data_IF_502002319922
#
_entry.id   IF_502002319922
#
_cell.length_a   1.000
_cell.length_b   1.000
_cell.length_c   1.000
_cell.angle_alpha   90.00
_cell.angle_beta   90.00
_cell.angle_gamma   90.00
#
_symmetry.space_group_name_H-M   'P 1'
#
loop_
_entity.id
_entity.type
_entity.pdbx_description
1 polymer ?
#
# COMPACT_ATOMS: atom_id res chain seq x y z
N UNK A 1 -77.96 39.44 -39.22
CA UNK A 1 -77.52 39.63 -38.61
C UNK A 1 -75.52 39.06 -38.94
N UNK A 2 -74.90 40.04 -39.41
CA UNK A 2 -73.81 40.27 -39.51
C UNK A 2 -72.82 40.34 -38.48
N UNK A 3 -71.87 39.64 -38.14
CA UNK A 3 -70.76 39.37 -37.53
C UNK A 3 -69.88 41.11 -37.68
N UNK A 4 -69.98 41.97 -37.36
CA UNK A 4 -69.16 43.00 -37.16
C UNK A 4 -67.59 42.41 -36.50
N UNK A 5 -66.80 42.20 -37.31
CA UNK A 5 -65.29 41.68 -36.72
C UNK A 5 -65.05 42.38 -35.71
N UNK A 6 -64.83 41.37 -34.40
CA UNK A 6 -63.99 41.78 -33.19
C UNK A 6 -62.41 42.43 -33.55
N UNK A 7 -62.45 43.41 -33.89
CA UNK A 7 -61.58 44.59 -33.87
C UNK A 7 -60.68 45.00 -32.71
N UNK A 8 -59.72 45.21 -32.65
CA UNK A 8 -58.84 46.11 -31.87
C UNK A 8 -57.60 46.95 -31.90
N UNK A 9 -57.84 48.30 -31.88
CA UNK A 9 -56.59 49.05 -32.89
C UNK A 9 -56.05 48.39 -34.36
N UNK A 10 -56.71 47.88 -35.21
CA UNK A 10 -56.96 47.66 -36.50
C UNK A 10 -55.88 46.58 -36.72
N UNK A 11 -56.19 45.62 -35.67
CA UNK A 11 -56.05 44.27 -35.36
C UNK A 11 -57.49 43.30 -35.04
N UNK A 12 -57.12 42.03 -36.07
CA UNK A 12 -58.40 41.23 -36.02
C UNK A 12 -58.56 40.06 -34.54
N UNK A 13 -59.45 40.16 -33.88
CA UNK A 13 -59.13 38.86 -32.48
C UNK A 13 -60.06 38.09 -32.35
N UNK A 14 -59.94 36.80 -32.43
CA UNK A 14 -60.88 35.80 -32.17
C UNK A 14 -61.72 35.91 -31.06
N UNK A 15 -62.53 35.45 -30.96
CA UNK A 15 -64.13 35.54 -30.49
C UNK A 15 -63.78 34.93 -28.78
N UNK A 16 -62.28 34.31 -29.08
CA UNK A 16 -62.11 33.51 -27.40
C UNK A 16 -61.26 34.77 -26.68
N UNK A 17 -60.96 36.09 -27.50
CA UNK A 17 -59.94 37.04 -26.45
C UNK A 17 -61.28 37.82 -25.74
N UNK A 18 -61.44 37.72 -24.44
CA UNK A 18 -61.70 38.40 -23.21
C UNK A 18 -61.23 39.56 -23.36
N UNK A 19 -61.66 40.24 -23.87
CA UNK A 19 -61.00 42.18 -23.87
C UNK A 19 -61.93 43.00 -23.19
N UNK A 20 -62.98 42.41 -22.54
CA UNK A 20 -64.12 43.00 -22.12
C UNK A 20 -63.95 42.16 -20.45
N UNK A 21 -64.58 42.67 -19.33
CA UNK A 21 -64.65 41.99 -18.50
C UNK A 21 -65.90 41.62 -18.30
N UNK A 22 -66.43 39.98 -17.47
CA UNK A 22 -67.22 39.54 -18.03
C UNK A 22 -69.06 39.97 -18.25
N UNK A 23 -69.05 41.17 -16.85
CA UNK A 23 -69.99 41.80 -16.83
C UNK A 23 -70.30 43.50 -17.48
N UNK A 24 -69.59 43.43 -17.92
CA UNK A 24 -68.92 44.61 -18.41
C UNK A 24 -68.85 45.23 -20.02
N UNK A 25 -69.66 44.68 -21.39
CA UNK A 25 -69.50 44.54 -22.27
C UNK A 25 -70.31 45.92 -22.51
N UNK A 26 -71.65 46.16 -21.88
CA UNK A 26 -72.51 47.22 -21.63
C UNK A 26 -71.84 48.52 -21.43
N UNK A 27 -70.58 48.45 -20.76
CA UNK A 27 -69.94 49.72 -19.62
C UNK A 27 -68.53 49.98 -20.24
N UNK A 28 -68.18 49.51 -21.52
CA UNK A 28 -67.24 49.15 -21.99
C UNK A 28 -65.66 49.47 -20.65
N UNK A 29 -65.78 48.36 -19.85
CA UNK A 29 -64.20 48.48 -19.48
C UNK A 29 -63.78 47.74 -19.55
N UNK A 30 -62.12 47.33 -19.81
CA UNK A 30 -61.29 46.39 -20.20
C UNK A 30 -60.88 45.96 -18.95
N UNK A 31 -60.41 44.53 -19.67
CA UNK A 31 -59.85 43.93 -18.91
C UNK A 31 -58.37 44.45 -19.04
N UNK A 32 -57.99 44.93 -17.97
CA UNK A 32 -56.44 45.81 -18.12
C UNK A 32 -55.80 45.25 -18.20
N UNK A 33 -55.42 43.68 -18.20
CA UNK A 33 -54.48 42.46 -18.47
C UNK A 33 -54.16 42.33 -19.35
N UNK A 34 -55.32 42.04 -20.30
CA UNK A 34 -55.63 41.68 -21.60
C UNK A 34 -54.88 42.86 -22.94
N UNK A 35 -55.68 44.30 -22.18
CA UNK A 35 -55.32 45.46 -22.83
C UNK A 35 -54.32 45.98 -23.17
N UNK A 36 -53.40 45.64 -21.36
CA UNK A 36 -51.85 46.07 -21.86
C UNK A 36 -51.00 45.41 -22.87
N UNK A 37 -51.71 43.92 -22.71
CA UNK A 37 -50.93 43.12 -23.62
C UNK A 37 -50.84 43.33 -24.98
N UNK A 38 -52.02 43.67 -25.15
CA UNK A 38 -52.37 43.50 -26.75
C UNK A 38 -52.15 45.35 -26.80
N UNK A 39 -52.54 46.05 -26.37
CA UNK A 39 -51.31 47.63 -26.77
C UNK A 39 -49.80 47.45 -26.76
N UNK A 40 -49.34 46.66 -25.73
CA UNK A 40 -47.83 47.02 -26.03
C UNK A 40 -47.32 45.71 -27.48
N UNK A 41 -48.18 44.88 -27.49
CA UNK A 41 -48.10 43.96 -29.15
C UNK A 41 -48.12 44.95 -30.16
N UNK A 42 -49.13 46.10 -30.12
CA UNK A 42 -49.62 46.74 -31.49
C UNK A 42 -48.70 48.01 -31.18
N UNK A 43 -48.08 48.83 -30.22
CA UNK A 43 -47.38 49.76 -30.36
C UNK A 43 -46.23 49.59 -30.80
N UNK A 44 -45.45 48.34 -30.42
CA UNK A 44 -44.52 47.59 -31.31
C UNK A 44 -45.03 47.41 -32.59
N UNK A 45 -45.60 46.69 -33.31
CA UNK A 45 -45.97 46.87 -34.92
C UNK A 45 -46.22 47.99 -35.58
N UNK A 46 -46.60 48.91 -34.47
CA UNK A 46 -46.53 50.13 -35.19
C UNK A 46 -45.23 51.03 -35.35
N UNK A 47 -44.46 50.66 -34.16
CA UNK A 47 -43.18 51.34 -34.06
C UNK A 47 -42.42 50.57 -35.13
N UNK A 48 -42.16 49.97 -35.73
CA UNK A 48 -41.47 48.83 -36.58
C UNK A 48 -42.46 48.88 -38.15
N UNK A 49 -43.34 49.34 -37.70
CA UNK A 49 -44.08 49.37 -39.53
C UNK A 49 -44.79 47.89 -40.15
N UNK A 50 -44.66 47.13 -38.94
CA UNK A 50 -44.94 45.67 -39.28
C UNK A 50 -46.85 45.81 -39.27
N UNK A 51 -47.15 44.68 -40.34
CA UNK A 51 -48.78 44.41 -39.92
C UNK A 51 -49.11 43.21 -39.39
N UNK A 52 -50.16 42.54 -38.54
CA UNK A 52 -50.37 41.27 -38.61
C UNK A 52 -51.28 41.23 -39.53
N UNK A 53 -51.66 39.56 -39.98
CA UNK A 53 -52.43 39.61 -41.29
C UNK A 53 -53.76 37.89 -40.76
N UNK A 54 -53.63 37.49 -39.89
CA UNK A 54 -53.88 36.55 -39.38
C UNK A 54 -54.52 37.06 -37.69
N UNK A 55 -55.60 36.17 -37.67
CA UNK A 55 -56.07 36.50 -35.80
C UNK A 55 -55.25 36.23 -35.04
N UNK A 56 -54.99 37.53 -34.22
CA UNK A 56 -54.90 37.10 -32.51
C UNK A 56 -55.42 36.21 -31.63
N UNK A 57 -55.37 35.35 -31.02
CA UNK A 57 -55.82 34.18 -30.52
C UNK A 57 -55.67 34.66 -28.99
N UNK A 58 -53.83 34.42 -28.19
CA UNK A 58 -53.38 34.70 -26.99
C UNK A 58 -52.25 35.08 -27.45
N UNK A 59 -51.02 35.52 -26.12
CA UNK A 59 -49.35 35.60 -26.77
C UNK A 59 -49.01 34.62 -27.38
N UNK A 60 -49.32 33.74 -26.47
CA UNK A 60 -48.59 32.04 -27.07
C UNK A 60 -48.63 31.67 -28.25
N UNK A 61 -50.16 32.25 -28.86
CA UNK A 61 -50.65 31.47 -30.37
C UNK A 61 -49.59 32.01 -31.19
N UNK A 62 -49.44 31.54 -32.33
CA UNK A 62 -48.24 32.15 -33.78
C UNK A 62 -49.92 33.13 -34.19
N UNK A 63 -48.93 34.24 -34.70
CA UNK A 63 -49.97 35.29 -35.35
C UNK A 63 -48.49 35.22 -36.60
N UNK A 64 -49.11 35.48 -38.02
CA UNK A 64 -48.24 35.77 -39.16
C UNK A 64 -48.43 37.50 -39.47
N UNK A 65 -47.07 37.97 -39.30
CA UNK A 65 -46.66 39.26 -39.27
C UNK A 65 -46.08 39.55 -40.46
N UNK A 66 -46.81 40.13 -41.51
CA UNK A 66 -45.45 41.09 -42.45
C UNK A 66 -44.73 42.16 -41.84
N UNK A 67 -43.38 41.58 -42.29
CA UNK A 67 -42.37 42.31 -41.17
C UNK A 67 -42.19 43.64 -42.07
N UNK A 68 -42.39 43.72 -43.61
CA UNK A 68 -42.23 44.63 -44.09
C UNK A 68 -41.05 44.81 -44.68
N UNK A 69 -40.85 43.42 -45.12
CA UNK A 69 -39.04 43.08 -45.68
C UNK A 69 -39.42 42.28 -47.38
N UNK A 70 -37.94 42.22 -47.83
CA UNK A 70 -38.30 41.22 -49.23
C UNK A 70 -38.49 39.88 -49.03
N UNK A 71 -38.32 39.53 -47.43
CA UNK A 71 -39.04 37.87 -47.02
C UNK A 71 -40.11 37.71 -46.72
N UNK A 72 -41.07 36.81 -47.51
CA UNK A 72 -42.06 36.20 -47.31
C UNK A 72 -43.05 36.23 -45.55
N UNK A 73 -44.27 36.20 -45.37
CA UNK A 73 -44.36 36.52 -44.00
C UNK A 73 -44.33 35.38 -43.45
N UNK A 74 -43.58 35.81 -41.94
CA UNK A 74 -43.33 34.74 -41.35
C UNK A 74 -44.40 34.45 -40.02
N UNK A 75 -45.12 33.37 -39.18
CA UNK A 75 -45.16 32.96 -38.34
C UNK A 75 -44.99 33.17 -36.87
N UNK A 76 -44.91 34.06 -36.15
CA UNK A 76 -44.53 34.61 -34.62
C UNK A 76 -45.48 34.62 -33.79
N UNK A 77 -44.97 34.15 -32.36
CA UNK A 77 -45.81 34.08 -31.36
C UNK A 77 -45.58 35.51 -30.77
N UNK A 78 -46.68 36.18 -30.32
CA UNK A 78 -46.37 37.91 -29.89
C UNK A 78 -45.88 38.26 -28.88
N UNK A 79 -45.54 37.22 -27.54
CA UNK A 79 -44.38 37.15 -26.71
C UNK A 79 -43.10 37.20 -27.23
N UNK A 80 -42.87 36.59 -28.13
CA UNK A 80 -41.66 36.57 -29.19
C UNK A 80 -41.54 37.51 -29.65
N UNK A 81 -42.07 38.04 -30.41
CA UNK A 81 -41.66 39.12 -30.89
C UNK A 81 -42.09 40.58 -29.69
N UNK A 82 -42.80 40.67 -29.16
CA UNK A 82 -42.37 41.76 -28.04
C UNK A 82 -41.19 41.04 -27.18
N UNK A 83 -40.32 39.95 -27.15
CA UNK A 83 -38.70 40.03 -26.83
C UNK A 83 -37.95 40.26 -28.01
N UNK A 84 -38.51 40.98 -28.80
CA UNK A 84 -37.13 41.24 -29.82
C UNK A 84 -37.01 40.54 -31.27
N UNK A 85 -37.51 39.42 -31.23
CA UNK A 85 -37.77 38.91 -32.18
C UNK A 85 -38.14 39.22 -33.68
N UNK A 86 -37.77 39.35 -34.87
CA UNK A 86 -37.82 39.65 -35.56
C UNK A 86 -38.31 38.58 -37.24
N UNK A 87 -38.20 38.94 -38.08
CA UNK A 87 -38.00 37.94 -39.37
C UNK A 87 -36.81 37.05 -38.99
N UNK A 88 -36.77 35.80 -39.19
CA UNK A 88 -35.36 34.69 -39.32
C UNK A 88 -34.12 34.90 -40.11
N UNK A 89 -34.99 35.71 -41.57
CA UNK A 89 -33.64 35.97 -42.82
C UNK A 89 -32.85 37.02 -42.11
N UNK A 90 -34.23 38.00 -41.54
CA UNK A 90 -33.11 39.66 -41.36
C UNK A 90 -32.21 39.67 -40.57
N UNK A 91 -32.12 38.49 -39.29
CA UNK A 91 -31.82 38.51 -37.98
C UNK A 91 -30.81 37.70 -38.67
N UNK A 92 -30.68 36.98 -39.37
CA UNK A 92 -29.30 36.15 -40.11
C UNK A 92 -29.38 34.60 -39.13
N UNK A 93 -30.82 34.31 -38.66
CA UNK A 93 -30.66 33.13 -38.02
C UNK A 93 -31.76 32.08 -38.91
N UNK A 94 -31.89 31.85 -40.03
CA UNK A 94 -32.15 30.49 -40.75
C UNK A 94 -31.34 29.99 -40.93
N UNK A 95 -31.80 28.59 -41.18
CA UNK A 95 -31.24 27.24 -41.26
C UNK A 95 -30.35 27.48 -42.44
N UNK A 96 -30.86 27.80 -43.58
CA UNK A 96 -30.38 28.12 -44.96
C UNK A 96 -28.96 28.50 -44.94
N UNK A 97 -28.97 29.94 -44.13
CA UNK A 97 -28.09 30.98 -43.96
C UNK A 97 -26.47 30.05 -43.26
N UNK A 98 -27.03 29.68 -42.01
CA UNK A 98 -26.49 28.67 -41.18
C UNK A 98 -25.90 27.62 -41.92
N UNK A 99 -26.26 26.53 -42.88
CA UNK A 99 -25.53 25.59 -43.39
C UNK A 99 -24.66 26.49 -44.89
N UNK A 100 -25.11 27.14 -45.49
CA UNK A 100 -24.05 27.69 -46.32
C UNK A 100 -22.58 28.70 -45.77
N UNK A 101 -22.63 28.98 -44.57
CA UNK A 101 -22.11 29.57 -43.74
C UNK A 101 -20.96 28.34 -43.02
N UNK A 102 -21.44 27.49 -42.49
CA UNK A 102 -20.66 25.74 -42.49
C UNK A 102 -19.92 25.52 -43.65
N UNK A 103 -20.68 25.31 -45.07
CA UNK A 103 -19.95 24.81 -46.59
C UNK A 103 -18.75 26.08 -46.53
N UNK A 104 -19.41 27.21 -46.66
CA UNK A 104 -17.96 28.26 -46.96
C UNK A 104 -17.15 28.23 -45.88
N UNK A 105 -16.89 28.01 -44.05
CA UNK A 105 -15.50 27.66 -43.54
C UNK A 105 -15.14 25.99 -43.17
N UNK A 106 -15.60 25.11 -44.10
CA UNK A 106 -15.50 24.04 -44.65
C UNK A 106 -14.54 23.86 -45.82
N UNK A 107 -14.84 24.94 -46.46
CA UNK A 107 -13.97 25.24 -48.25
C UNK A 107 -12.63 25.73 -47.78
N UNK A 108 -13.02 26.88 -46.92
CA UNK A 108 -12.16 27.77 -46.71
C UNK A 108 -10.64 26.89 -46.01
N UNK A 109 -11.23 26.20 -44.88
CA UNK A 109 -10.41 25.24 -44.54
C UNK A 109 -10.01 23.98 -45.26
N UNK A 110 -10.23 23.75 -45.90
CA UNK A 110 -10.09 23.16 -47.42
C UNK A 110 -10.21 21.38 -46.71
N UNK A 111 -11.34 21.47 -46.09
CA UNK A 111 -12.10 20.49 -45.45
C UNK A 111 -13.48 19.90 -46.37
N UNK A 112 -13.77 18.71 -46.28
CA UNK A 112 -14.98 17.90 -47.24
C UNK A 112 -16.00 17.46 -46.18
N UNK A 113 -17.40 17.81 -46.38
CA UNK A 113 -18.73 17.49 -45.82
C UNK A 113 -19.02 16.32 -46.78
N UNK A 114 -19.17 15.28 -45.65
CA UNK A 114 -19.38 14.30 -46.06
C UNK A 114 -20.49 13.74 -45.76
N UNK A 115 -21.94 14.46 -45.12
CA UNK A 115 -23.20 14.39 -44.60
C UNK A 115 -23.80 15.40 -44.78
N UNK A 116 -25.25 14.87 -44.82
CA UNK A 116 -26.17 16.27 -44.99
C UNK A 116 -26.15 16.83 -43.28
N UNK A 117 -26.37 18.24 -43.50
CA UNK A 117 -26.66 19.30 -42.51
C UNK A 117 -28.28 19.48 -42.19
N UNK A 118 -28.06 19.23 -40.78
CA UNK A 118 -29.73 18.93 -40.34
C UNK A 118 -29.74 20.00 -39.03
N UNK A 119 -28.91 20.89 -38.99
CA UNK A 119 -29.35 22.00 -38.17
C UNK A 119 -27.72 22.12 -37.15
N UNK A 120 -27.57 22.94 -36.41
CA UNK A 120 -26.30 23.88 -36.05
C UNK A 120 -25.48 22.48 -34.71
N UNK A 121 -27.01 21.61 -33.84
CA UNK A 121 -26.44 20.72 -33.06
C UNK A 121 -26.21 19.20 -33.59
N UNK A 122 -26.48 18.87 -34.62
CA UNK A 122 -26.53 17.73 -35.51
C UNK A 122 -25.42 17.15 -35.88
N UNK A 123 -25.10 16.47 -35.31
CA UNK A 123 -22.93 15.73 -35.80
C UNK A 123 -23.53 16.01 -37.17
N UNK A 124 -22.29 16.59 -37.93
CA UNK A 124 -21.87 16.19 -39.46
C UNK A 124 -20.30 15.51 -39.79
N UNK A 125 -20.37 14.62 -40.84
CA UNK A 125 -19.43 13.43 -40.92
C UNK A 125 -18.21 14.81 -41.86
N UNK A 126 -17.06 15.14 -41.39
CA UNK A 126 -16.14 16.22 -42.38
C UNK A 126 -14.44 15.24 -42.34
N UNK A 127 -14.52 15.10 -43.86
CA UNK A 127 -13.24 14.74 -43.99
C UNK A 127 -12.28 15.93 -43.74
N UNK A 128 -11.61 15.99 -42.67
CA UNK A 128 -10.54 17.11 -42.44
C UNK A 128 -8.97 16.95 -43.22
N UNK A 129 -8.98 15.84 -44.45
CA UNK A 129 -8.04 16.28 -45.11
C UNK A 129 -6.83 15.69 -44.77
N UNK A 130 -6.55 15.15 -43.23
CA UNK A 130 -5.07 15.54 -42.68
C UNK A 130 -4.65 14.22 -42.39
N UNK A 131 -5.19 12.44 -42.88
CA UNK A 131 -4.72 11.74 -43.27
C UNK A 131 -5.53 10.97 -41.80
N UNK A 132 -6.21 11.12 -41.39
CA UNK A 132 -6.96 10.55 -40.40
C UNK A 132 -8.38 10.24 -41.11
N UNK A 133 -9.12 9.25 -40.60
CA UNK A 133 -10.45 9.25 -41.09
C UNK A 133 -11.71 10.26 -40.17
N UNK A 134 -12.42 10.29 -41.67
CA UNK A 134 -13.61 11.40 -41.15
C UNK A 134 -13.88 11.02 -39.92
N UNK A 135 -14.53 12.40 -39.23
CA UNK A 135 -14.91 12.58 -38.14
C UNK A 135 -16.14 13.26 -38.13
N UNK A 136 -16.70 12.90 -36.97
CA UNK A 136 -18.59 13.46 -36.41
C UNK A 136 -18.33 14.60 -35.47
N UNK A 137 -18.39 15.82 -36.10
CA UNK A 137 -18.72 16.95 -35.13
C UNK A 137 -19.73 17.97 -35.27
N UNK A 138 -20.02 18.67 -34.60
CA UNK A 138 -20.90 19.25 -34.61
C UNK A 138 -20.45 20.47 -35.49
N UNK A 139 -21.52 21.24 -36.57
CA UNK A 139 -20.99 22.74 -36.84
C UNK A 139 -21.14 23.55 -35.98
N UNK A 140 -21.39 23.81 -34.72
CA UNK A 140 -21.10 24.58 -33.90
C UNK A 140 -19.91 24.60 -33.29
N UNK A 141 -19.17 23.07 -32.90
CA UNK A 141 -18.09 22.56 -32.78
C UNK A 141 -16.85 23.40 -33.47
N UNK A 142 -16.99 22.71 -35.01
CA UNK A 142 -16.27 23.31 -36.00
C UNK A 142 -16.28 25.02 -36.15
N UNK A 143 -17.52 25.53 -36.33
CA UNK A 143 -17.07 26.85 -36.45
C UNK A 143 -16.40 27.70 -35.28
N UNK A 144 -16.51 26.85 -33.88
CA UNK A 144 -15.49 27.34 -32.77
C UNK A 144 -14.31 26.47 -32.66
N UNK A 145 -13.51 26.27 -34.13
CA UNK A 145 -12.10 25.86 -33.78
C UNK A 145 -11.72 24.67 -33.56
N UNK A 146 -12.74 23.62 -33.70
CA UNK A 146 -12.41 22.34 -32.98
C UNK A 146 -12.60 21.60 -34.10
N UNK A 147 -11.36 21.13 -34.93
CA UNK A 147 -11.04 20.48 -36.06
C UNK A 147 -10.78 18.72 -35.76
N UNK A 148 -10.27 18.05 -36.57
CA UNK A 148 -10.02 16.79 -36.09
C UNK A 148 -9.17 16.34 -34.85
N UNK A 149 -10.30 15.97 -33.97
CA UNK A 149 -9.85 15.20 -32.99
C UNK A 149 -8.60 14.07 -32.66
N UNK A 150 -8.14 13.60 -34.02
CA UNK A 150 -6.91 13.09 -33.35
C UNK A 150 -5.70 14.03 -34.09
N UNK A 151 -5.42 14.92 -34.56
CA UNK A 151 -4.45 15.94 -34.59
C UNK A 151 -4.03 17.21 -33.34
N UNK A 152 -5.90 17.28 -33.33
CA UNK A 152 -5.74 17.91 -31.55
C UNK A 152 -5.16 17.26 -30.28
N UNK A 153 -5.73 15.49 -30.44
CA UNK A 153 -4.75 14.91 -29.44
C UNK A 153 -3.15 14.63 -29.77
N UNK A 154 -2.50 14.70 -30.64
CA UNK A 154 -1.52 14.67 -30.93
C UNK A 154 -0.75 15.99 -30.52
N UNK A 155 -1.27 17.46 -31.52
CA UNK A 155 -0.76 18.34 -30.92
C UNK A 155 -0.64 18.54 -29.34
N UNK A 156 -1.81 18.43 -28.39
CA UNK A 156 -1.57 18.45 -27.16
C UNK A 156 -1.08 17.52 -26.41
N UNK A 157 -0.80 16.33 -26.87
CA UNK A 157 0.46 15.22 -26.54
C UNK A 157 1.92 15.36 -26.16
N UNK A 158 1.87 16.53 -27.34
CA UNK A 158 3.78 16.86 -27.12
C UNK A 158 4.33 17.67 -26.19
N UNK A 159 3.86 18.70 -25.56
CA UNK A 159 3.59 19.64 -24.50
C UNK A 159 3.80 18.84 -23.26
N UNK A 160 2.36 18.04 -22.88
CA UNK A 160 2.34 16.96 -21.64
C UNK A 160 3.29 15.91 -21.51
N UNK A 161 4.21 15.77 -22.66
CA UNK A 161 5.17 14.92 -22.66
C UNK A 161 6.31 15.55 -21.82
N UNK A 162 6.93 16.82 -22.82
CA UNK A 162 8.01 17.50 -22.44
C UNK A 162 7.76 17.60 -20.58
N UNK A 163 6.31 18.26 -20.69
CA UNK A 163 6.14 18.68 -19.01
C UNK A 163 6.52 17.51 -18.15
N UNK A 164 5.97 16.22 -18.55
CA UNK A 164 6.05 14.91 -17.63
C UNK A 164 7.35 14.59 -17.81
N UNK A 165 8.19 14.89 -18.41
CA UNK A 165 10.06 14.69 -18.28
C UNK A 165 10.23 15.84 -17.69
N UNK A 166 9.93 16.98 -17.88
CA UNK A 166 10.85 18.19 -17.07
C UNK A 166 10.57 17.58 -15.08
N UNK A 167 9.08 16.95 -15.14
CA UNK A 167 8.64 17.26 -13.71
C UNK A 167 9.47 15.74 -12.90
N UNK A 168 9.87 14.73 -14.04
CA UNK A 168 10.70 13.55 -13.63
C UNK A 168 12.19 14.16 -13.07
N UNK A 169 12.92 14.51 -14.07
CA UNK A 169 14.58 15.04 -14.17
C UNK A 169 14.07 16.43 -12.58
N UNK A 170 13.20 16.90 -12.60
CA UNK A 170 13.17 18.12 -10.94
C UNK A 170 12.74 17.23 -9.83
N UNK A 171 12.08 16.25 -9.98
CA UNK A 171 12.69 14.72 -8.76
C UNK A 171 13.80 14.42 -8.97
N UNK A 172 13.63 13.67 -9.61
CA UNK A 172 15.32 12.79 -9.49
C UNK A 172 16.24 13.50 -9.22
N UNK A 173 16.66 15.33 -9.36
CA UNK A 173 17.47 15.70 -8.62
C UNK A 173 17.19 16.52 -7.28
N UNK A 174 15.86 16.74 -6.39
CA UNK A 174 16.12 16.67 -5.78
C UNK A 174 15.77 15.67 -4.53
N UNK A 175 15.75 14.48 -5.22
CA UNK A 175 16.47 13.61 -4.30
C UNK A 175 17.73 13.45 -4.31
N UNK A 176 18.58 13.96 -4.78
CA UNK A 176 19.80 13.05 -5.15
C UNK A 176 19.95 12.66 -5.73
N UNK A 177 19.20 11.76 -7.05
CA UNK A 177 19.15 10.70 -7.63
C UNK A 177 19.87 11.31 -9.21
N UNK A 178 20.31 10.27 -10.30
CA UNK A 178 20.89 10.16 -10.94
C UNK A 178 19.67 10.08 -12.16
N UNK A 179 19.57 10.60 -13.35
CA UNK A 179 18.61 9.74 -14.39
C UNK A 179 19.75 9.00 -15.34
N UNK A 180 19.85 7.53 -15.60
CA UNK A 180 20.38 7.15 -16.47
C UNK A 180 20.28 7.23 -18.44
N UNK A 181 18.79 7.08 -17.97
CA UNK A 181 18.24 6.41 -19.06
C UNK A 181 17.63 7.38 -19.50
N UNK A 182 17.08 7.25 -21.44
CA UNK A 182 15.55 8.07 -22.05
C UNK A 182 14.67 7.74 -21.58
N UNK A 183 13.79 9.34 -21.10
CA UNK A 183 12.10 9.20 -20.58
C UNK A 183 11.41 9.04 -22.05
N UNK A 184 10.85 7.76 -22.08
CA UNK A 184 9.93 7.81 -23.26
C UNK A 184 8.10 8.19 -23.19
N UNK A 185 7.89 7.89 -21.55
CA UNK A 185 6.66 8.08 -21.09
C UNK A 185 6.62 7.57 -19.61
N UNK A 186 5.46 7.73 -18.56
CA UNK A 186 5.47 7.78 -17.18
C UNK A 186 5.01 6.08 -17.03
N UNK A 187 5.02 4.93 -17.33
CA UNK A 187 4.79 3.99 -17.69
C UNK A 187 6.29 2.91 -18.02
N UNK A 188 6.99 3.19 -19.33
CA UNK A 188 8.14 2.93 -19.72
C UNK A 188 9.02 3.04 -18.90
N UNK A 189 9.77 1.71 -18.06
CA UNK A 189 10.63 2.10 -17.32
C UNK A 189 12.01 2.91 -17.79
N UNK A 190 12.55 3.51 -16.78
CA UNK A 190 14.14 4.43 -16.43
C UNK A 190 14.57 3.70 -15.97
N UNK A 191 15.92 3.73 -16.05
CA UNK A 191 17.01 3.41 -15.11
C UNK A 191 17.51 4.42 -14.50
N UNK A 192 17.50 4.71 -12.81
CA UNK A 192 18.09 5.65 -12.11
C UNK A 192 19.00 5.01 -11.20
N UNK A 193 19.88 5.96 -11.06
CA UNK A 193 21.14 5.61 -9.85
C UNK A 193 20.60 6.41 -8.79
N UNK A 194 20.25 5.68 -7.73
CA UNK A 194 19.48 5.99 -6.37
C UNK A 194 20.44 7.00 -5.58
N UNK A 195 22.16 6.96 -5.80
CA UNK A 195 23.29 7.35 -4.78
C UNK A 195 23.45 6.66 -3.58
N UNK A 196 22.91 5.31 -3.36
CA UNK A 196 22.75 4.30 -2.27
C UNK A 196 23.65 3.56 -2.18
N UNK A 197 24.71 3.74 -2.86
CA UNK A 197 25.49 2.32 -3.05
C UNK A 197 25.49 0.95 -3.46
N UNK A 198 24.02 1.40 -4.01
CA UNK A 198 23.36 -0.37 -5.16
C UNK A 198 23.58 -0.15 -6.14
N UNK A 199 23.54 -1.12 -6.93
CA UNK A 199 23.23 -0.52 -8.80
C UNK A 199 22.05 -0.18 -8.92
N UNK A 200 22.62 0.94 -9.53
CA UNK A 200 21.49 1.62 -10.79
C UNK A 200 20.17 0.71 -10.65
N UNK A 201 18.60 1.45 -10.87
CA UNK A 201 17.74 -0.01 -10.84
C UNK A 201 16.85 0.84 -11.85
N UNK A 202 15.77 -0.45 -12.50
CA UNK A 202 15.00 0.34 -13.37
C UNK A 202 13.58 0.43 -13.04
N UNK A 203 12.77 1.73 -13.00
CA UNK A 203 11.66 1.87 -12.25
C UNK A 203 11.08 2.56 -13.34
N UNK A 204 9.45 2.53 -13.08
CA UNK A 204 8.57 3.18 -14.00
C UNK A 204 8.33 4.67 -13.18
N UNK A 205 8.28 5.61 -13.94
CA UNK A 205 8.48 6.97 -13.41
C UNK A 205 7.33 6.94 -12.18
N UNK A 206 6.32 6.83 -13.10
CA UNK A 206 4.76 6.34 -12.23
C UNK A 206 5.01 6.43 -10.49
N UNK A 207 6.08 4.98 -10.52
CA UNK A 207 6.00 4.57 -9.16
C UNK A 207 7.32 5.02 -8.75
N UNK A 208 8.30 5.91 -9.14
CA UNK A 208 9.52 6.66 -8.71
C UNK A 208 8.78 7.94 -8.45
N UNK A 209 7.55 8.73 -8.44
CA UNK A 209 7.04 9.50 -8.41
C UNK A 209 6.30 9.55 -6.92
N UNK A 210 5.59 8.25 -6.85
CA UNK A 210 4.95 8.09 -5.60
C UNK A 210 5.43 7.72 -4.57
N UNK A 211 7.13 7.77 -4.50
CA UNK A 211 7.83 7.57 -4.09
C UNK A 211 8.64 6.06 -3.31
N UNK A 212 8.58 5.26 -4.25
CA UNK A 212 9.22 3.98 -5.00
C UNK A 212 10.47 4.49 -5.12
N UNK A 213 11.77 3.87 -4.29
CA UNK A 213 12.84 3.23 -4.74
C UNK A 213 13.70 2.47 -5.12
N UNK A 214 15.43 2.48 -4.41
CA UNK A 214 15.91 1.13 -4.54
C UNK A 214 15.38 0.21 -4.23
N UNK A 215 15.10 -1.02 -4.63
CA UNK A 215 14.65 -2.37 -3.97
C UNK A 215 15.32 -2.84 -2.83
N UNK A 216 16.74 -2.74 -3.01
CA UNK A 216 17.33 -3.18 -1.69
C UNK A 216 17.55 -2.54 -0.83
N UNK A 217 17.24 -1.19 -0.78
CA UNK A 217 16.95 -0.27 0.12
C UNK A 217 15.56 -0.41 0.92
N UNK A 218 14.78 -0.53 -0.03
CA UNK A 218 12.92 -0.79 0.31
C UNK A 218 13.39 -2.13 1.09
N UNK A 219 14.15 -3.36 0.64
CA UNK A 219 13.82 -5.03 1.06
C UNK A 219 14.67 -4.73 2.61
N UNK A 220 15.93 -4.14 2.90
CA UNK A 220 16.67 -3.98 3.80
C UNK A 220 15.63 -3.17 5.05
N UNK A 221 15.12 -1.98 4.71
CA UNK A 221 14.40 -0.97 5.46
C UNK A 221 12.86 -2.38 5.98
N UNK A 222 12.22 -3.05 5.11
CA UNK A 222 11.53 -4.13 5.60
C UNK A 222 11.92 -5.17 6.37
N UNK A 223 13.10 -5.68 6.23
CA UNK A 223 13.64 -6.36 7.06
C UNK A 223 13.95 -5.86 8.64
N UNK A 224 14.51 -5.07 8.67
CA UNK A 224 14.68 -3.97 9.79
C UNK A 224 13.29 -4.21 10.57
N UNK A 225 12.36 -3.61 10.05
CA UNK A 225 11.29 -2.91 10.41
C UNK A 225 10.62 -4.39 10.88
N UNK A 226 10.83 -5.91 10.60
CA UNK A 226 10.44 -7.32 10.84
C UNK A 226 11.31 -7.86 11.96
N UNK A 227 12.52 -7.28 11.58
CA UNK A 227 13.44 -8.17 13.31
C UNK A 227 13.43 -7.23 14.52
N UNK A 228 13.12 -5.26 14.29
CA UNK A 228 13.19 -4.77 15.43
C UNK A 228 12.36 -5.51 16.36
N UNK A 229 11.30 -5.62 16.29
CA UNK A 229 9.93 -6.22 17.42
C UNK A 229 10.30 -7.70 18.04
N UNK A 230 10.83 -8.32 17.21
CA UNK A 230 11.19 -10.18 17.81
C UNK A 230 12.61 -9.41 18.80
N UNK A 231 13.76 -8.35 18.34
CA UNK A 231 14.91 -8.66 19.24
C UNK A 231 14.16 -7.60 20.20
N UNK A 232 13.58 -6.93 20.75
CA UNK A 232 12.87 -5.96 21.59
C UNK A 232 11.89 -7.00 22.37
N UNK A 233 11.36 -8.23 21.77
CA UNK A 233 10.33 -8.98 22.75
C UNK A 233 11.58 -9.85 23.58
N UNK A 234 12.54 -10.36 22.57
CA UNK A 234 13.70 -11.27 23.54
C UNK A 234 14.14 -10.39 24.55
N UNK A 235 14.75 -9.38 24.33
CA UNK A 235 15.25 -8.74 25.53
C UNK A 235 14.11 -8.10 26.61
N UNK A 236 12.76 -7.71 26.18
CA UNK A 236 12.16 -7.97 27.34
C UNK A 236 11.98 -8.93 27.96
N UNK A 237 11.68 -10.27 27.25
CA UNK A 237 12.03 -11.66 27.82
C UNK A 237 12.51 -11.99 28.71
N UNK A 238 14.12 -11.42 28.90
CA UNK A 238 15.48 -11.85 29.47
C UNK A 238 15.30 -10.76 30.46
N UNK A 239 14.73 -9.59 30.74
CA UNK A 239 14.47 -8.37 31.65
C UNK A 239 13.36 -8.93 32.58
N UNK A 240 12.26 -9.16 32.22
CA UNK A 240 11.13 -9.71 33.20
C UNK A 240 11.33 -11.14 33.82
N UNK A 241 12.55 -12.23 33.37
CA UNK A 241 12.61 -12.99 34.23
C UNK A 241 14.05 -12.13 35.28
N UNK A 242 14.60 -10.89 35.26
CA UNK A 242 15.46 -10.42 36.37
C UNK A 242 16.83 -11.03 35.73
N UNK A 243 16.78 -11.40 34.83
CA UNK A 243 18.08 -11.49 34.12
C UNK A 243 18.72 -10.43 32.98
N UNK A 244 19.55 -10.13 32.81
CA UNK A 244 20.57 -9.29 31.86
C UNK A 244 21.74 -9.93 30.84
N UNK A 245 21.20 -9.83 29.64
CA UNK A 245 21.90 -9.51 28.37
C UNK A 245 22.71 -8.84 28.50
N UNK A 246 24.00 -9.55 27.83
CA UNK A 246 25.59 -8.81 28.23
C UNK A 246 26.21 -8.80 26.46
N UNK A 247 25.97 -9.55 25.83
CA UNK A 247 26.31 -9.49 24.53
C UNK A 247 25.43 -9.00 23.28
N UNK A 248 25.37 -8.93 22.11
CA UNK A 248 24.94 -8.04 21.17
C UNK A 248 23.68 -9.60 20.77
N UNK A 249 22.70 -9.28 20.11
CA UNK A 249 21.21 -10.33 19.82
C UNK A 249 21.11 -10.01 18.47
N UNK A 250 21.48 -10.64 17.42
CA UNK A 250 21.17 -10.48 16.01
C UNK A 250 19.97 -11.42 15.77
N UNK A 251 20.36 -12.47 15.72
CA UNK A 251 19.37 -13.50 15.24
C UNK A 251 19.36 -15.02 16.13
N UNK A 252 18.16 -15.42 16.10
CA UNK A 252 17.46 -16.76 16.78
C UNK A 252 18.67 -17.76 17.14
N UNK A 253 19.84 -18.06 16.18
CA UNK A 253 21.09 -18.99 16.38
C UNK A 253 22.32 -18.03 17.51
N UNK A 254 22.26 -17.20 17.68
CA UNK A 254 23.45 -16.45 17.74
C UNK A 254 23.94 -17.15 19.52
N UNK A 255 25.05 -17.41 19.81
CA UNK A 255 25.14 -17.20 21.12
C UNK A 255 25.20 -16.56 21.37
N UNK A 256 24.49 -15.70 23.13
CA UNK A 256 24.72 -14.88 23.35
C UNK A 256 24.78 -15.17 25.18
N UNK A 257 25.42 -14.18 25.57
CA UNK A 257 25.87 -14.20 26.96
C UNK A 257 25.42 -13.66 27.63
N UNK A 258 24.80 -14.10 28.91
CA UNK A 258 23.57 -13.55 29.92
C UNK A 258 23.72 -13.98 30.93
N UNK A 259 24.18 -12.71 31.96
CA UNK A 259 23.94 -12.29 33.54
C UNK A 259 22.94 -13.25 34.28
N UNK A 260 22.26 -14.82 34.59
CA UNK A 260 21.35 -14.82 35.17
C UNK A 260 20.63 -14.09 36.59
N UNK A 261 21.71 -13.79 37.22
CA UNK A 261 21.35 -12.59 38.32
C UNK A 261 21.57 -14.10 39.80
N UNK A 262 22.47 -15.28 39.66
CA UNK A 262 22.01 -16.50 40.15
C UNK A 262 23.31 -16.29 41.21
N UNK A 263 24.11 -15.31 40.87
CA UNK A 263 25.81 -15.72 41.72
C UNK A 263 26.91 -16.35 41.16
N UNK A 264 26.37 -16.68 40.02
CA UNK A 264 27.26 -17.65 38.91
C UNK A 264 27.50 -16.78 38.16
N UNK A 265 28.68 -16.95 37.58
CA UNK A 265 29.40 -16.36 36.20
C UNK A 265 28.37 -16.11 34.92
N UNK A 266 28.54 -15.12 34.42
CA UNK A 266 27.52 -14.89 32.87
C UNK A 266 28.31 -15.95 32.27
N UNK A 267 26.55 -16.82 31.76
CA UNK A 267 26.66 -17.81 30.48
C UNK A 267 26.35 -17.66 29.03
N UNK A 268 27.25 -18.09 28.08
CA UNK A 268 26.80 -17.89 26.47
C UNK A 268 25.64 -19.54 26.13
N UNK A 269 24.66 -18.93 25.85
CA UNK A 269 23.96 -20.09 24.95
C UNK A 269 23.60 -19.31 24.04
N UNK A 270 22.51 -20.51 22.95
CA UNK A 270 21.59 -20.40 21.81
C UNK A 270 20.32 -19.09 22.59
N UNK A 271 20.52 -18.13 21.57
CA UNK A 271 18.87 -17.47 21.73
C UNK A 271 17.76 -18.24 22.00
N UNK A 272 17.81 -19.13 20.69
CA UNK A 272 16.50 -19.77 20.80
C UNK A 272 16.26 -20.88 21.62
N UNK A 273 17.36 -21.40 22.64
CA UNK A 273 17.29 -21.76 23.79
C UNK A 273 17.00 -21.43 24.45
N UNK A 274 17.05 -20.20 25.21
CA UNK A 274 16.76 -19.59 26.00
C UNK A 274 14.72 -19.26 26.42
N UNK A 275 14.40 -19.34 24.63
CA UNK A 275 13.19 -19.07 24.42
C UNK A 275 12.52 -20.40 25.03
N UNK A 276 13.44 -21.53 24.81
CA UNK A 276 12.60 -22.50 25.33
C UNK A 276 12.34 -23.06 26.36
N UNK A 277 13.10 -22.16 27.54
CA UNK A 277 13.21 -22.76 28.85
C UNK A 277 14.76 -22.90 29.10
N UNK A 278 16.13 -22.82 29.13
CA UNK A 278 17.17 -23.15 29.59
C UNK A 278 17.32 -21.74 29.93
N UNK A 279 18.27 -22.23 31.38
CA UNK A 279 19.10 -21.32 31.96
C UNK A 279 20.38 -21.33 32.55
N UNK A 280 20.51 -20.63 33.27
CA UNK A 280 22.00 -20.74 34.11
C UNK A 280 22.53 -23.00 34.10
N UNK A 281 23.13 -23.03 33.60
CA UNK A 281 23.52 -24.38 33.65
C UNK A 281 23.86 -25.03 35.36
N UNK A 282 24.66 -24.44 36.38
CA UNK A 282 25.28 -24.87 37.65
C UNK A 282 23.70 -24.11 38.39
N UNK A 283 22.73 -23.58 38.31
CA UNK A 283 21.54 -23.61 39.12
C UNK A 283 20.89 -24.65 38.62
N UNK A 284 21.03 -25.86 37.75
CA UNK A 284 20.33 -26.80 37.41
C UNK A 284 21.23 -28.26 37.41
N UNK A 285 23.00 -27.83 38.53
CA UNK A 285 23.32 -29.08 39.02
C UNK A 285 23.01 -29.59 40.10
N UNK A 286 22.75 -30.83 39.78
CA UNK A 286 22.74 -31.70 41.34
C UNK A 286 23.27 -31.29 42.53
N UNK A 287 22.68 -31.34 43.79
CA UNK A 287 23.37 -31.30 45.11
C UNK A 287 24.78 -31.66 45.10
N UNK A 288 25.01 -33.04 44.18
CA UNK A 288 26.04 -33.70 44.67
C UNK A 288 27.44 -33.22 43.69
N UNK A 289 27.04 -32.82 42.17
CA UNK A 289 27.71 -32.12 41.65
C UNK A 289 28.55 -31.22 42.28
N UNK A 290 27.60 -29.64 42.64
CA UNK A 290 27.76 -29.05 43.38
C UNK A 290 28.66 -28.56 44.58
N UNK A 291 28.42 -29.83 45.57
CA UNK A 291 29.47 -29.56 46.52
C UNK A 291 30.94 -29.76 46.43
N UNK A 292 31.10 -30.68 44.94
CA UNK A 292 32.37 -30.92 44.26
C UNK A 292 32.39 -29.93 43.82
N UNK A 293 32.00 -29.69 43.27
CA UNK A 293 32.48 -28.00 42.05
C UNK A 293 32.98 -27.18 43.12
N UNK A 294 32.05 -26.93 44.24
CA UNK A 294 32.20 -25.57 44.98
C UNK A 294 33.58 -25.93 46.18
N UNK A 295 33.89 -27.35 46.32
CA UNK A 295 35.23 -27.23 47.30
C UNK A 295 36.36 -27.31 45.36
N UNK A 296 36.52 -27.94 44.68
CA UNK A 296 37.37 -27.54 43.37
C UNK A 296 38.07 -25.79 43.24
N UNK A 297 36.52 -25.43 43.09
CA UNK A 297 36.77 -23.87 42.87
C UNK A 297 37.44 -23.55 43.95
N UNK A 298 36.83 -23.28 45.42
CA UNK A 298 37.52 -22.61 46.74
C UNK A 298 39.39 -23.06 47.02
N UNK A 299 39.88 -24.72 46.32
CA UNK A 299 41.08 -25.09 46.58
C UNK A 299 41.63 -24.59 44.99
N UNK A 300 41.10 -24.01 44.50
CA UNK A 300 41.80 -24.00 43.01
C UNK A 300 42.20 -24.55 42.08
N UNK A 301 41.56 -26.23 41.92
CA UNK A 301 41.82 -26.76 41.06
C UNK A 301 40.77 -26.75 40.10
N UNK A 302 41.36 -27.20 38.98
CA UNK A 302 41.28 -26.69 37.49
C UNK A 302 40.69 -27.67 37.09
N UNK A 303 39.17 -27.84 36.41
CA UNK A 303 37.99 -29.00 36.45
C UNK A 303 37.30 -28.60 34.89
N UNK A 304 37.02 -29.54 34.46
CA UNK A 304 35.76 -28.93 33.23
C UNK A 304 34.74 -29.79 33.63
N UNK A 305 33.42 -29.56 33.84
CA UNK A 305 32.22 -30.13 33.92
C UNK A 305 31.57 -30.30 32.57
N UNK A 306 31.02 -31.49 33.12
CA UNK A 306 30.46 -32.07 31.59
C UNK A 306 30.95 -32.74 30.34
N UNK A 307 32.08 -32.87 30.78
CA UNK A 307 33.09 -33.16 30.01
C UNK A 307 32.78 -34.24 28.90
N UNK A 308 33.32 -33.72 27.52
CA UNK A 308 33.24 -35.37 26.50
C UNK A 308 34.51 -35.75 25.83
N UNK A 309 34.79 -37.34 25.69
CA UNK A 309 35.83 -37.44 25.10
C UNK A 309 35.96 -37.05 23.59
N UNK A 310 36.65 -36.26 22.81
CA UNK A 310 36.86 -36.54 21.33
C UNK A 310 36.45 -37.68 20.86
N UNK A 311 35.25 -37.72 20.11
CA UNK A 311 34.50 -38.87 19.38
C UNK A 311 33.70 -39.41 20.02
N UNK A 312 33.72 -39.58 21.58
CA UNK A 312 32.48 -39.97 22.69
C UNK A 312 31.01 -39.32 22.71
N UNK A 313 30.12 -39.94 22.32
CA UNK A 313 28.83 -39.38 23.15
C UNK A 313 28.53 -39.03 24.27
N UNK A 314 29.60 -40.07 25.02
CA UNK A 314 29.62 -40.31 26.57
C UNK A 314 29.61 -38.91 27.29
N UNK A 315 28.81 -38.20 28.20
CA UNK A 315 29.00 -37.32 29.23
C UNK A 315 29.86 -37.91 30.36
N UNK A 316 30.28 -37.02 31.06
CA UNK A 316 31.23 -36.75 32.69
C UNK A 316 31.27 -35.83 33.15
N UNK A 317 30.83 -36.11 34.99
CA UNK A 317 30.38 -35.21 35.50
C UNK A 317 31.27 -34.16 35.66
N UNK A 318 32.70 -34.40 36.26
CA UNK A 318 33.64 -33.55 36.03
C UNK A 318 34.77 -34.48 34.96
N UNK A 319 35.97 -33.02 34.59
CA UNK A 319 37.08 -33.97 34.15
C UNK A 319 38.64 -32.98 34.88
N UNK A 320 39.26 -33.31 35.51
CA UNK A 320 40.53 -32.40 36.46
C UNK A 320 41.56 -33.04 35.49
N UNK A 321 41.97 -31.70 34.87
CA UNK A 321 43.27 -32.17 33.49
C UNK A 321 44.71 -32.22 33.89
N UNK A 322 45.21 -31.94 35.37
CA UNK A 322 46.60 -31.69 35.82
C UNK A 322 46.26 -33.05 36.37
N UNK A 323 45.29 -33.47 37.06
CA UNK A 323 45.16 -35.07 37.74
C UNK A 323 45.00 -36.49 36.95
N UNK A 324 44.79 -35.66 35.95
CA UNK A 324 44.21 -36.85 34.82
C UNK A 324 43.43 -38.13 35.49
N UNK A 325 42.26 -37.05 35.90
CA UNK A 325 41.17 -37.73 36.33
C UNK A 325 39.89 -37.06 35.71
N UNK A 326 38.97 -38.15 35.89
CA UNK A 326 37.40 -38.24 35.59
C UNK A 326 36.66 -38.67 36.80
N UNK A 327 35.76 -37.59 37.45
CA UNK A 327 34.75 -37.70 38.46
C UNK A 327 33.59 -37.67 37.65
N UNK A 328 32.68 -38.94 38.51
CA UNK A 328 31.57 -39.00 38.24
C UNK A 328 30.70 -38.89 39.36
N UNK A 329 29.37 -37.95 39.82
CA UNK A 329 28.76 -38.21 41.36
C UNK A 329 27.34 -39.14 40.89
N UNK A 330 27.44 -40.30 41.25
CA UNK A 330 25.98 -41.55 41.29
C UNK A 330 25.37 -40.94 42.03
N UNK A 331 24.20 -40.96 41.92
CA UNK A 331 22.79 -40.75 42.74
C UNK A 331 22.18 -42.38 43.11
N UNK A 332 21.02 -42.39 43.72
CA UNK A 332 20.52 -43.49 44.02
C UNK A 332 19.81 -44.59 42.47
N UNK A 333 19.79 -43.82 41.50
CA UNK A 333 19.26 -44.44 40.44
C UNK A 333 20.63 -45.08 39.56
N UNK A 334 21.85 -45.48 40.35
CA UNK A 334 22.96 -45.63 39.75
C UNK A 334 22.99 -47.23 40.34
N UNK A 335 22.77 -47.58 41.88
CA UNK A 335 22.57 -48.44 42.41
C UNK A 335 21.18 -49.08 42.76
N UNK A 336 20.38 -48.74 42.61
CA UNK A 336 18.90 -49.60 42.76
C UNK A 336 18.51 -49.05 41.61
N UNK A 337 16.99 -50.07 41.60
CA UNK A 337 15.78 -50.34 40.42
C UNK A 337 14.90 -49.16 41.10
N UNK A 338 15.40 -47.75 40.08
CA UNK A 338 14.01 -47.07 40.52
C UNK A 338 13.01 -46.60 39.74
N UNK A 339 11.89 -47.11 39.49
CA UNK A 339 10.59 -46.84 38.52
C UNK A 339 10.68 -45.74 38.02
N UNK A 340 10.65 -44.90 38.60
CA UNK A 340 11.36 -43.05 37.95
C UNK A 340 11.84 -43.12 37.05
N UNK A 341 13.27 -43.22 36.91
CA UNK A 341 14.32 -43.33 36.60
C UNK A 341 14.36 -44.32 35.57
N UNK A 342 13.95 -45.75 35.39
CA UNK A 342 14.27 -47.17 34.58
C UNK A 342 13.21 -47.59 33.98
N UNK A 343 13.25 -47.24 33.19
CA UNK A 343 11.59 -47.73 32.04
C UNK A 343 12.59 -48.57 30.57
N UNK A 344 12.19 -49.53 30.68
CA UNK A 344 12.46 -49.96 29.30
C UNK A 344 11.38 -49.24 28.35
N UNK A 345 12.24 -48.54 27.69
CA UNK A 345 11.54 -47.87 26.37
C UNK A 345 12.43 -46.78 25.23
N UNK A 346 12.62 -46.89 24.47
CA UNK A 346 13.50 -46.06 23.44
C UNK A 346 13.97 -44.87 24.19
N UNK A 347 13.44 -44.31 24.90
CA UNK A 347 13.72 -42.65 25.61
C UNK A 347 14.13 -43.07 27.02
N UNK A 348 14.33 -43.86 27.57
CA UNK A 348 15.10 -44.04 28.97
C UNK A 348 15.57 -45.69 29.15
N UNK A 349 16.62 -45.56 29.78
CA UNK A 349 17.49 -47.00 29.92
C UNK A 349 16.77 -47.65 31.43
N UNK A 350 16.70 -49.18 30.76
CA UNK A 350 16.63 -50.07 32.10
C UNK A 350 17.70 -49.79 32.57
N UNK A 351 17.94 -50.01 33.99
CA UNK A 351 18.52 -50.28 35.25
C UNK A 351 20.20 -50.91 34.87
N UNK A 352 19.59 -52.29 34.32
CA UNK A 352 20.94 -53.12 33.56
C UNK A 352 21.48 -52.17 32.83
N UNK A 353 20.81 -51.47 31.43
CA UNK A 353 21.32 -51.02 30.64
C UNK A 353 22.25 -49.46 30.96
N UNK A 354 21.71 -48.77 32.22
CA UNK A 354 22.99 -48.06 33.12
C UNK A 354 24.03 -48.20 33.35
N UNK A 355 23.89 -49.78 34.10
CA UNK A 355 24.94 -50.26 35.04
C UNK A 355 25.49 -50.65 33.65
N UNK A 356 25.12 -51.20 32.93
CA UNK A 356 26.20 -51.50 31.40
C UNK A 356 26.79 -50.25 30.81
N UNK A 357 26.15 -49.21 30.79
CA UNK A 357 26.79 -47.67 30.36
C UNK A 357 27.82 -47.14 30.87
N UNK A 358 27.59 -47.16 32.53
CA UNK A 358 28.51 -46.46 33.43
C UNK A 358 30.01 -47.66 33.63
N UNK A 359 29.74 -48.97 32.98
CA UNK A 359 31.12 -49.64 32.91
C UNK A 359 31.87 -49.40 32.00
N UNK A 360 30.87 -48.99 30.89
CA UNK A 360 31.71 -49.28 29.49
C UNK A 360 32.20 -47.53 29.76
N UNK A 361 31.60 -46.53 30.27
CA UNK A 361 32.57 -45.16 30.35
C UNK A 361 33.37 -45.19 31.04
N UNK A 362 34.10 -46.17 32.58
CA UNK A 362 34.57 -46.40 33.17
C UNK A 362 36.09 -46.86 32.40
N UNK A 363 35.34 -47.86 31.72
CA UNK A 363 36.81 -48.96 30.67
C UNK A 363 37.31 -47.66 29.58
N UNK A 364 36.22 -46.55 29.36
CA UNK A 364 37.20 -45.94 28.28
C UNK A 364 37.92 -45.21 28.64
N UNK A 365 37.59 -44.43 29.98
CA UNK A 365 38.18 -43.62 30.14
C UNK A 365 39.50 -43.96 30.76
N UNK A 366 39.30 -45.20 31.61
CA UNK A 366 40.40 -46.26 32.09
C UNK A 366 41.62 -46.24 30.42
N UNK A 367 40.94 -46.70 29.46
CA UNK A 367 41.81 -47.21 28.65
C UNK A 367 42.46 -46.21 27.53
N UNK A 368 41.97 -44.69 27.67
CA UNK A 368 42.73 -43.29 27.89
C UNK A 368 43.88 -43.29 28.70
N UNK A 369 43.61 -44.02 29.67
CA UNK A 369 44.64 -43.85 30.69
C UNK A 369 44.57 -42.58 31.83
N UNK A 370 43.07 -42.27 31.88
CA UNK A 370 42.67 -41.40 33.27
C UNK A 370 42.13 -42.16 34.09
N UNK A 371 42.48 -41.76 35.58
CA UNK A 371 42.06 -41.83 36.45
C UNK A 371 40.56 -41.92 36.66
N UNK A 372 39.46 -43.04 37.45
CA UNK A 372 38.20 -42.77 37.20
C UNK A 372 37.74 -42.69 38.78
N UNK A 373 37.18 -41.72 39.27
CA UNK A 373 36.61 -41.46 40.71
C UNK A 373 35.34 -41.36 40.32
N UNK A 374 34.66 -42.65 40.74
CA UNK A 374 32.96 -42.62 41.70
C UNK A 374 32.96 -42.24 42.82
N UNK A 375 32.24 -41.21 42.76
CA UNK A 375 31.37 -40.63 44.35
C UNK A 375 29.97 -40.84 44.39
N UNK A 376 29.98 -41.93 45.12
CA UNK A 376 28.66 -42.25 45.83
C UNK A 376 27.96 -40.58 46.49
N UNK A 377 26.57 -40.84 45.74
CA UNK A 377 25.56 -39.98 46.47
C UNK A 377 24.04 -40.13 46.69
N UNK A 378 24.03 -41.48 47.23
CA UNK A 378 22.63 -42.51 47.02
C UNK A 378 22.04 -41.65 47.81
N UNK A 379 22.66 -41.29 49.49
CA UNK A 379 21.90 -40.39 50.49
C UNK A 379 21.33 -39.00 50.77
N UNK A 380 21.96 -38.30 49.46
CA UNK A 380 21.47 -37.29 49.18
C UNK A 380 22.20 -36.13 50.11
N UNK A 381 23.45 -37.15 50.92
CA UNK A 381 24.32 -35.74 51.56
C UNK A 381 25.05 -35.07 51.03
N UNK A 382 25.15 -33.52 50.96
CA UNK A 382 26.59 -33.73 49.92
C UNK A 382 27.58 -33.19 50.98
N UNK A 383 27.22 -33.51 52.26
CA UNK A 383 29.23 -33.30 53.25
C UNK A 383 29.47 -34.67 52.52
N UNK A 384 29.11 -35.58 52.92
CA UNK A 384 29.38 -37.20 52.32
C UNK A 384 29.56 -37.37 51.34
N UNK A 385 29.13 -36.77 50.31
CA UNK A 385 29.57 -36.96 48.94
C UNK A 385 30.79 -36.31 48.89
N UNK A 386 31.12 -35.11 49.78
CA UNK A 386 32.09 -34.63 49.58
C UNK A 386 33.47 -35.59 50.13
N UNK A 387 33.52 -35.64 51.48
CA UNK A 387 34.38 -36.75 52.24
C UNK A 387 34.68 -37.74 51.08
N UNK A 388 33.27 -38.61 50.83
CA UNK A 388 34.19 -39.83 49.78
C UNK A 388 35.09 -39.17 48.39
N UNK A 389 34.47 -38.12 47.62
CA UNK A 389 35.55 -37.49 47.09
C UNK A 389 36.59 -37.32 47.55
N UNK A 390 37.23 -36.74 48.74
CA UNK A 390 38.45 -36.11 48.95
C UNK A 390 38.90 -37.51 49.53
N UNK A 391 38.21 -38.84 50.47
CA UNK A 391 39.35 -39.70 50.41
C UNK A 391 39.84 -40.34 49.43
N UNK A 392 38.99 -40.44 48.01
CA UNK A 392 39.19 -40.82 46.61
C UNK A 392 40.90 -40.37 45.93
N UNK A 393 40.44 -38.65 46.03
CA UNK A 393 41.14 -37.66 44.84
C UNK A 393 42.44 -37.86 46.00
N UNK A 394 42.70 -37.87 47.41
CA UNK A 394 43.62 -37.78 48.21
C UNK A 394 44.41 -39.48 48.38
N UNK A 395 44.02 -40.08 47.62
CA UNK A 395 44.39 -41.77 47.88
C UNK A 395 45.39 -41.60 46.16
N UNK A 396 44.66 -40.40 45.06
CA UNK A 396 45.42 -40.93 43.83
C UNK A 396 46.58 -40.30 44.13
N UNK A 397 46.20 -38.94 44.57
CA UNK A 397 47.64 -37.84 44.87
C UNK A 397 49.12 -38.54 45.46
N UNK A 398 48.20 -39.18 46.97
CA UNK A 398 49.69 -39.97 47.57
C UNK A 398 49.96 -40.69 46.70
N UNK A 399 49.61 -42.07 45.96
CA UNK A 399 50.04 -42.75 44.76
C UNK A 399 50.88 -42.08 43.95
N UNK A 400 50.66 -40.96 43.39
CA UNK A 400 51.40 -40.28 42.21
C UNK A 400 52.98 -39.88 43.13
N UNK A 401 52.63 -39.38 44.62
CA UNK A 401 53.98 -38.94 44.98
C UNK A 401 54.87 -40.34 45.41
N UNK A 402 54.38 -41.23 45.63
CA UNK A 402 55.26 -42.14 45.63
C UNK A 402 55.81 -42.82 44.55
N UNK A 403 55.61 -42.61 43.04
CA UNK A 403 56.29 -43.14 42.49
C UNK A 403 57.41 -42.32 41.59
N UNK A 404 57.70 -40.98 42.40
CA UNK A 404 58.69 -39.93 42.45
C UNK A 404 59.60 -39.78 43.30
#
# INVERSE_FOLDING_TARGET
MEHQANTYRGIKLADSVRLYNKDSKRYGLYNEKVKAGLDNFINLLEENGHEVLTEYVKATDKVTIDFKCEHPNHQITPNKYLGGQGCPKCSGVCTEQAEEDLITKINENNHELLSEYKGNKEKVLIDFKCGHKPNWITPNSYKYGNHCPSCGGIRAAAPKKKAAEQSLLKKVDANGHVLLSTYINDTEKVLINFNCGHKPHRIAPTHYKQGKGCPTCGDNRAAEIRTQPVREAFINSIEANGHVLLSEYTHIHDKVLIDFNCGHKPHSLVANSYKHGVRCPHCQESKGERIIREWLEENNVMYIAQYRFPNDKRKYDFMLPFENTIVEIHGLQHFEEIPHYHKDTPRRRSFKQEQENDKLKQKFAESLGYNYIIVDYREHKPQLALERFLAAFMELESQKNSHL
#
